data_IF_823038913295
#
_entry.id   IF_823038913295
#
_cell.length_a   1.000
_cell.length_b   1.000
_cell.length_c   1.000
_cell.angle_alpha   90.00
_cell.angle_beta   90.00
_cell.angle_gamma   90.00
#
_symmetry.space_group_name_H-M   'P 1'
#
loop_
_entity.id
_entity.type
_entity.pdbx_description
1 polymer ?
#
# COMPACT_ATOMS: atom_id res chain seq x y z
N UNK A 1 18.22 74.36 39.72
CA UNK A 1 17.10 73.82 38.81
C UNK A 1 18.02 73.49 37.54
N UNK A 2 17.67 71.94 37.59
CA UNK A 2 17.50 70.83 36.92
C UNK A 2 16.60 71.06 35.43
N UNK A 3 16.83 70.96 34.39
CA UNK A 3 15.69 70.09 33.21
C UNK A 3 17.22 69.14 32.60
N UNK A 4 16.11 68.01 32.59
CA UNK A 4 17.15 66.63 32.02
C UNK A 4 17.05 66.53 30.01
N UNK A 5 17.08 65.51 29.17
CA UNK A 5 16.61 64.80 28.73
C UNK A 5 17.89 64.15 27.51
N UNK A 6 18.98 63.53 27.57
CA UNK A 6 18.76 61.77 27.39
C UNK A 6 18.63 61.84 25.25
N UNK A 7 19.38 61.25 25.00
CA UNK A 7 19.45 60.71 23.67
C UNK A 7 18.66 59.72 23.50
N UNK A 8 17.91 60.00 22.30
CA UNK A 8 17.25 58.69 21.53
C UNK A 8 17.34 58.70 20.19
N UNK A 9 17.93 57.71 20.14
CA UNK A 9 18.05 57.38 18.74
C UNK A 9 16.86 56.94 17.93
N UNK A 10 15.90 57.24 16.66
CA UNK A 10 15.37 56.92 15.91
C UNK A 10 15.54 55.23 15.30
N UNK A 11 15.76 53.92 15.93
CA UNK A 11 15.53 52.94 15.23
C UNK A 11 14.96 53.12 14.20
N UNK A 12 15.35 52.97 12.44
CA UNK A 12 14.93 52.92 11.41
C UNK A 12 14.42 51.64 11.25
N UNK A 13 13.13 51.27 11.26
CA UNK A 13 12.36 49.98 10.73
C UNK A 13 12.26 49.60 9.42
N UNK A 14 13.58 49.16 8.95
CA UNK A 14 13.09 48.42 6.98
C UNK A 14 12.07 47.87 7.11
N UNK A 15 11.46 47.99 5.95
CA UNK A 15 10.33 47.11 5.92
C UNK A 15 11.55 45.97 4.42
N UNK A 16 12.22 44.60 5.22
CA UNK A 16 12.44 44.31 4.52
C UNK A 16 11.11 43.41 4.18
N UNK A 17 11.65 42.73 2.55
CA UNK A 17 10.60 41.59 2.11
C UNK A 17 10.35 40.57 2.54
N UNK A 18 9.88 39.70 3.37
CA UNK A 18 9.59 38.59 4.01
C UNK A 18 10.47 37.48 3.11
N UNK A 19 11.94 36.84 3.58
CA UNK A 19 12.17 36.31 2.75
C UNK A 19 11.57 34.78 2.47
N UNK A 20 10.85 34.07 1.60
CA UNK A 20 10.25 32.75 1.57
C UNK A 20 10.93 31.83 1.95
N UNK A 21 11.50 30.76 2.25
CA UNK A 21 12.38 29.61 2.46
C UNK A 21 12.20 28.98 1.29
N UNK A 22 13.04 28.85 0.59
CA UNK A 22 13.05 27.76 -0.72
C UNK A 22 12.11 26.06 -0.75
N UNK A 23 12.82 26.16 0.93
CA UNK A 23 12.31 24.03 1.57
C UNK A 23 10.89 24.80 2.25
N UNK A 24 10.09 25.97 2.19
CA UNK A 24 8.62 26.12 2.72
C UNK A 24 7.77 25.34 1.68
N UNK A 25 7.28 24.12 1.77
CA UNK A 25 6.23 23.09 1.27
C UNK A 25 5.10 23.68 1.63
N UNK A 26 4.62 23.38 0.13
CA UNK A 26 2.75 23.89 0.23
C UNK A 26 1.87 23.25 1.32
N UNK A 27 1.03 23.81 1.52
CA UNK A 27 -0.33 23.39 2.18
C UNK A 27 -0.53 22.05 1.88
N UNK A 28 -0.52 21.35 2.36
CA UNK A 28 -1.20 20.05 2.18
C UNK A 28 -3.11 20.20 2.28
N UNK A 29 -3.15 19.98 0.85
CA UNK A 29 -4.97 20.08 0.63
C UNK A 29 -5.40 19.34 0.35
N UNK A 30 -7.03 18.54 0.35
CA UNK A 30 -7.72 17.62 0.33
C UNK A 30 -7.56 16.59 -0.59
N UNK A 31 -7.55 17.56 -2.29
CA UNK A 31 -7.34 16.50 -3.31
C UNK A 31 -5.86 16.47 -3.63
N UNK A 32 -5.09 16.85 -2.71
CA UNK A 32 -3.64 16.07 -2.32
C UNK A 32 -4.09 14.58 -1.79
N UNK A 33 -4.80 14.94 -0.06
CA UNK A 33 -4.89 13.47 0.57
C UNK A 33 -6.66 12.26 -0.26
N UNK A 34 -6.88 13.05 -0.72
CA UNK A 34 -7.85 12.04 -1.96
C UNK A 34 -6.97 11.47 -3.18
N UNK A 35 -6.03 11.55 -3.86
CA UNK A 35 -4.78 10.74 -4.09
C UNK A 35 -3.82 10.07 -3.34
N UNK A 36 -3.82 10.35 -2.49
CA UNK A 36 -2.50 9.64 -1.48
C UNK A 36 -2.58 8.84 -1.29
N UNK A 37 -1.37 7.84 -1.49
CA UNK A 37 -1.03 6.04 -1.58
C UNK A 37 -1.23 6.06 0.70
N UNK A 38 -1.89 5.68 1.28
CA UNK A 38 -1.45 4.86 2.65
C UNK A 38 -0.20 3.88 2.85
N UNK A 39 1.08 4.60 3.22
CA UNK A 39 1.90 3.29 3.40
C UNK A 39 2.64 3.74 4.99
N UNK A 40 2.53 2.41 5.49
CA UNK A 40 2.98 2.11 6.82
C UNK A 40 4.00 1.24 6.86
N UNK A 41 5.09 1.72 7.11
CA UNK A 41 6.59 1.22 7.72
C UNK A 41 7.21 1.16 6.41
N UNK A 42 6.99 1.91 4.89
CA UNK A 42 7.29 1.86 3.73
C UNK A 42 6.80 1.27 2.79
N UNK A 43 5.87 0.05 3.35
CA UNK A 43 5.22 0.07 2.36
C UNK A 43 3.38 0.21 2.19
N UNK A 44 3.45 0.22 0.97
CA UNK A 44 2.40 0.32 0.60
C UNK A 44 1.10 -0.64 0.86
N UNK A 45 -0.32 0.50 1.51
CA UNK A 45 -1.08 -0.96 1.70
C UNK A 45 -2.18 -0.45 0.77
N UNK A 46 -2.30 -1.44 -0.14
CA UNK A 46 -3.67 -1.77 -1.31
C UNK A 46 -4.88 -1.67 -0.66
N UNK A 47 -5.83 -1.19 -0.77
CA UNK A 47 -7.62 -1.36 -0.51
C UNK A 47 -7.87 -2.75 -1.57
N UNK A 48 -7.85 -3.71 -1.40
CA UNK A 48 -9.25 -4.56 -2.23
C UNK A 48 -9.34 -5.86 -1.75
N UNK A 49 -8.24 -6.81 -1.69
CA UNK A 49 -7.64 -8.03 -0.82
C UNK A 49 -6.71 -8.44 -0.46
N UNK A 50 -6.19 -8.81 0.76
CA UNK A 50 -5.22 -9.29 1.12
C UNK A 50 -4.07 -10.19 0.65
N UNK A 51 -3.01 -9.95 0.03
CA UNK A 51 -2.00 -10.92 -0.69
C UNK A 51 -2.11 -12.28 0.20
N UNK A 52 -2.56 -13.13 -0.87
CA UNK A 52 -2.81 -14.37 -0.28
C UNK A 52 -1.36 -15.14 0.37
N UNK A 53 -0.30 -14.31 0.29
CA UNK A 53 0.97 -14.49 0.87
C UNK A 53 1.61 -16.15 0.39
N UNK A 54 2.10 -17.10 1.29
CA UNK A 54 2.57 -18.56 1.30
C UNK A 54 1.32 -19.32 0.97
N UNK A 55 -0.04 -18.72 1.31
CA UNK A 55 -0.79 -19.93 1.18
C UNK A 55 -1.49 -19.82 -0.35
N UNK A 56 -0.72 -18.97 -1.56
CA UNK A 56 -1.45 -18.58 -2.83
C UNK A 56 -1.27 -20.32 -3.44
N UNK A 57 -1.87 -20.64 -4.27
CA UNK A 57 -2.69 -21.67 -5.34
C UNK A 57 -0.73 -21.25 -6.60
N UNK A 58 0.30 -22.28 -6.19
CA UNK A 58 1.23 -22.00 -7.45
C UNK A 58 0.85 -22.79 -8.86
N UNK A 59 0.88 -21.92 -9.79
CA UNK A 59 0.76 -21.96 -10.95
C UNK A 59 1.60 -23.13 -11.74
N UNK A 60 1.45 -24.47 -11.51
CA UNK A 60 2.40 -25.61 -12.11
C UNK A 60 1.90 -26.03 -13.59
N UNK A 61 2.78 -26.60 -14.44
CA UNK A 61 2.58 -27.26 -15.89
C UNK A 61 3.20 -28.66 -15.55
N UNK A 62 2.23 -29.25 -15.79
CA UNK A 62 2.19 -30.40 -14.99
C UNK A 62 1.24 -31.48 -16.40
N UNK A 63 1.87 -32.30 -17.07
CA UNK A 63 1.45 -33.43 -18.04
C UNK A 63 0.54 -34.42 -17.34
N UNK A 64 -0.83 -34.66 -17.68
CA UNK A 64 -1.73 -35.91 -17.14
C UNK A 64 -2.23 -36.42 -18.33
N UNK A 65 -2.97 -37.85 -17.64
CA UNK A 65 -3.51 -38.71 -18.84
C UNK A 65 -4.97 -38.15 -19.39
N UNK A 66 -5.56 -38.44 -20.54
CA UNK A 66 -6.42 -37.69 -21.02
C UNK A 66 -7.54 -38.30 -20.84
N UNK A 67 -7.74 -39.44 -20.11
CA UNK A 67 -9.14 -39.91 -19.78
C UNK A 67 -8.94 -39.39 -18.34
N UNK A 68 -7.81 -39.21 -17.06
CA UNK A 68 -8.00 -38.35 -16.01
C UNK A 68 -8.70 -36.78 -16.04
N UNK A 69 -7.85 -36.09 -17.31
CA UNK A 69 -8.53 -34.82 -17.69
C UNK A 69 -9.76 -34.88 -17.92
N UNK A 70 -10.24 -35.52 -18.75
CA UNK A 70 -11.69 -35.75 -19.12
C UNK A 70 -12.91 -35.97 -17.80
N UNK A 71 -12.45 -37.20 -17.17
CA UNK A 71 -12.66 -37.60 -15.68
C UNK A 71 -13.32 -36.52 -14.74
N UNK A 72 -12.32 -35.77 -14.78
CA UNK A 72 -12.69 -34.34 -13.59
C UNK A 72 -13.18 -33.40 -14.52
N UNK A 73 -13.04 -32.99 -15.85
CA UNK A 73 -14.05 -32.09 -16.85
C UNK A 73 -15.41 -32.25 -16.68
N UNK A 74 -15.84 -33.67 -16.46
CA UNK A 74 -17.39 -34.69 -16.70
C UNK A 74 -17.89 -33.84 -15.22
N UNK A 75 -17.20 -33.77 -14.29
CA UNK A 75 -17.73 -33.25 -12.59
C UNK A 75 -18.19 -31.75 -13.29
N UNK A 76 -18.32 -31.05 -13.98
CA UNK A 76 -18.58 -29.54 -14.26
C UNK A 76 -17.47 -28.54 -13.60
N UNK A 77 -18.53 -27.64 -12.65
CA UNK A 77 -17.84 -26.20 -12.42
C UNK A 77 -17.46 -26.54 -11.26
N UNK A 78 -15.96 -25.97 -11.32
CA UNK A 78 -14.69 -26.76 -9.88
C UNK A 78 -14.59 -27.59 -9.95
N UNK A 79 -14.30 -28.67 -11.14
CA UNK A 79 -13.58 -29.45 -11.12
C UNK A 79 -12.02 -29.61 -10.87
N UNK A 80 -11.14 -28.37 -11.13
CA UNK A 80 -10.10 -28.03 -10.90
C UNK A 80 -9.68 -28.26 -9.20
N UNK A 81 -10.71 -27.49 -8.69
CA UNK A 81 -10.53 -27.93 -6.92
C UNK A 81 -11.08 -29.28 -6.10
N UNK A 82 -12.20 -30.06 -7.10
CA UNK A 82 -12.22 -30.95 -6.81
C UNK A 82 -10.99 -32.05 -7.05
N UNK A 83 -9.88 -31.62 -8.26
CA UNK A 83 -8.52 -32.44 -8.74
C UNK A 83 -7.93 -31.92 -7.49
N UNK A 84 -7.75 -30.46 -6.87
CA UNK A 84 -6.58 -30.23 -6.16
C UNK A 84 -7.43 -30.93 -4.80
N UNK A 85 -8.27 -31.21 -4.05
CA UNK A 85 -8.51 -31.61 -3.00
C UNK A 85 -8.26 -32.61 -3.09
N UNK A 86 -8.32 -33.89 -4.07
CA UNK A 86 -7.77 -35.41 -4.27
C UNK A 86 -6.38 -35.69 -3.80
N UNK A 87 -6.05 -34.59 -4.54
CA UNK A 87 -4.27 -34.46 -4.46
C UNK A 87 -3.86 -34.42 -3.37
N UNK A 88 -4.30 -33.25 -2.20
CA UNK A 88 -4.52 -33.15 -0.83
C UNK A 88 -4.49 -34.66 -0.40
N UNK A 89 -5.55 -35.03 -0.50
CA UNK A 89 -5.88 -36.24 -0.06
C UNK A 89 -5.05 -37.78 0.14
N UNK A 90 -4.68 -37.54 -1.51
CA UNK A 90 -3.70 -38.48 -1.96
C UNK A 90 -2.22 -38.48 -1.41
N UNK A 91 -2.16 -37.16 -0.64
CA UNK A 91 -0.85 -36.37 -0.10
C UNK A 91 -0.95 -36.76 1.48
N UNK A 92 -2.03 -37.03 2.15
CA UNK A 92 -2.36 -36.69 3.52
C UNK A 92 -2.27 -34.97 3.71
N UNK A 93 -2.72 -34.16 3.01
CA UNK A 93 -2.40 -32.86 3.49
C UNK A 93 -3.48 -32.00 4.25
N UNK A 94 -3.66 -31.61 5.44
CA UNK A 94 -4.61 -31.01 5.89
C UNK A 94 -5.25 -30.22 4.88
N UNK A 95 -6.62 -29.75 5.27
CA UNK A 95 -7.44 -28.50 4.51
C UNK A 95 -6.37 -27.30 4.61
N UNK A 96 -6.51 -26.55 3.55
CA UNK A 96 -5.93 -24.91 3.51
C UNK A 96 -7.06 -24.16 3.81
N UNK A 97 -6.77 -23.57 5.40
CA UNK A 97 -7.80 -22.84 6.02
C UNK A 97 -7.51 -21.65 4.44
#
# INVERSE_FOLDING_TARGET
MPRKNAKSAAASVSKGRAWRDPDDAPEITDAMLDRATIVKGGKVIQRGRPSLGDNAKQPVTVRLDADVVASYRSLGRGWQTQMNADLRRARKLKKAG
#
